data_IF_064556325032
#
_entry.id   IF_064556325032
#
_cell.length_a   1.000
_cell.length_b   1.000
_cell.length_c   1.000
_cell.angle_alpha   90.00
_cell.angle_beta   90.00
_cell.angle_gamma   90.00
#
_symmetry.space_group_name_H-M   'P 1'
#
loop_
_entity.id
_entity.type
_entity.pdbx_description
1 polymer ?
#
# COMPACT_ATOMS: atom_id res chain seq x y z
N UNK A 1 32.34 22.34 54.72
CA UNK A 1 31.90 21.19 53.89
C UNK A 1 30.40 21.78 53.20
N UNK A 2 29.85 20.55 52.21
CA UNK A 2 28.87 20.91 51.21
C UNK A 2 27.76 21.01 51.48
N UNK A 3 26.96 21.71 51.35
CA UNK A 3 25.27 21.13 51.03
C UNK A 3 25.33 21.87 49.47
N UNK A 4 24.67 21.55 48.46
CA UNK A 4 24.68 21.69 47.36
C UNK A 4 22.88 21.98 47.05
N UNK A 5 22.00 23.30 45.98
CA UNK A 5 20.93 22.90 45.73
C UNK A 5 20.32 22.03 44.71
N UNK A 6 19.08 21.57 45.68
CA UNK A 6 18.53 20.66 44.98
C UNK A 6 18.16 20.95 43.77
N UNK A 7 18.21 20.32 42.71
CA UNK A 7 17.90 20.19 41.22
C UNK A 7 16.39 19.66 41.13
N UNK A 8 15.14 20.50 41.47
CA UNK A 8 14.05 20.14 41.28
C UNK A 8 13.85 19.36 39.91
N UNK A 9 14.06 18.29 39.97
CA UNK A 9 13.90 17.51 38.47
C UNK A 9 12.28 17.90 37.27
N UNK A 10 12.43 18.68 36.56
CA UNK A 10 10.77 19.09 35.97
C UNK A 10 10.57 17.23 35.54
N UNK A 11 9.36 17.40 36.08
CA UNK A 11 8.51 15.28 35.56
C UNK A 11 7.90 16.11 35.00
N UNK A 12 8.63 15.90 33.72
CA UNK A 12 7.73 15.84 31.86
C UNK A 12 6.74 14.65 32.43
N UNK A 13 5.34 15.34 32.37
CA UNK A 13 4.16 14.80 32.42
C UNK A 13 4.10 14.18 30.67
N UNK A 14 4.28 13.64 30.36
CA UNK A 14 3.98 12.85 29.08
C UNK A 14 2.11 12.55 28.77
N UNK A 15 1.75 13.98 28.18
CA UNK A 15 0.62 13.72 27.69
C UNK A 15 0.62 12.32 26.80
N UNK A 16 -0.49 11.60 27.13
CA UNK A 16 -0.97 10.33 26.19
C UNK A 16 -1.30 10.67 25.05
N UNK A 17 -0.50 9.60 24.10
CA UNK A 17 -1.32 10.15 22.61
C UNK A 17 -2.74 9.71 22.59
N UNK A 18 -3.53 10.39 21.72
CA UNK A 18 -5.23 10.29 21.15
C UNK A 18 -4.76 8.63 20.70
N UNK A 19 -5.62 7.75 21.80
CA UNK A 19 -5.24 5.86 20.90
C UNK A 19 -6.56 6.40 19.29
N UNK A 20 -5.95 6.08 18.25
CA UNK A 20 -6.24 6.11 16.94
C UNK A 20 -7.69 5.31 16.37
N UNK A 21 -8.60 6.00 16.66
CA UNK A 21 -10.23 5.45 16.35
C UNK A 21 -10.36 5.39 15.35
N UNK A 22 -10.16 3.62 15.14
CA UNK A 22 -10.36 2.94 13.96
C UNK A 22 -11.52 3.47 12.65
N UNK A 23 -10.82 3.93 11.52
CA UNK A 23 -11.15 4.60 10.59
C UNK A 23 -12.49 3.58 10.44
N UNK A 24 -13.71 4.20 10.31
CA UNK A 24 -14.24 3.21 9.25
C UNK A 24 -14.07 2.92 7.58
N UNK A 25 -13.80 1.62 7.47
CA UNK A 25 -13.46 1.36 6.17
C UNK A 25 -14.10 2.04 5.05
N UNK A 26 -12.73 2.64 4.69
CA UNK A 26 -13.40 3.40 3.23
C UNK A 26 -14.25 3.35 2.45
N UNK A 27 -14.96 3.73 1.32
CA UNK A 27 -16.10 2.91 0.89
C UNK A 27 -15.32 1.98 0.18
N UNK A 28 -15.82 1.00 -0.40
CA UNK A 28 -15.53 0.25 -1.56
C UNK A 28 -15.79 0.64 -2.52
N UNK A 29 -14.31 1.01 -3.39
CA UNK A 29 -14.62 1.27 -5.10
C UNK A 29 -15.10 0.15 -5.95
N UNK A 30 -16.29 0.28 -6.44
CA UNK A 30 -16.21 -1.01 -7.83
C UNK A 30 -15.99 -0.88 -8.60
N UNK A 31 -14.76 -1.79 -8.78
CA UNK A 31 -13.63 -1.61 -10.28
C UNK A 31 -14.49 -2.87 -10.54
N UNK A 32 -15.53 -3.40 -11.43
CA UNK A 32 -15.63 -4.69 -11.86
C UNK A 32 -14.12 -5.19 -12.59
N UNK A 33 -13.78 -4.59 -13.41
CA UNK A 33 -12.69 -5.27 -14.08
C UNK A 33 -11.16 -5.15 -13.23
N UNK A 34 -11.01 -4.96 -11.98
CA UNK A 34 -10.47 -4.89 -10.88
C UNK A 34 -10.58 -6.49 -10.46
N UNK A 35 -12.22 -6.43 -9.90
CA UNK A 35 -12.83 -7.54 -9.31
C UNK A 35 -12.60 -8.85 -10.08
N UNK A 36 -12.24 -8.35 -11.44
CA UNK A 36 -12.85 -9.86 -12.36
C UNK A 36 -11.28 -10.10 -12.54
N UNK A 37 -10.20 -9.32 -12.13
CA UNK A 37 -8.77 -9.58 -12.65
C UNK A 37 -8.28 -10.12 -11.08
N UNK A 38 -8.79 -9.92 -9.94
CA UNK A 38 -8.63 -10.48 -8.65
C UNK A 38 -9.35 -12.17 -8.40
N UNK A 39 -10.42 -12.03 -9.35
CA UNK A 39 -11.05 -13.47 -8.55
C UNK A 39 -10.34 -14.51 -9.67
N UNK A 40 -9.82 -14.06 -10.80
CA UNK A 40 -8.81 -14.89 -11.91
C UNK A 40 -7.84 -15.28 -11.09
N UNK A 41 -6.73 -14.27 -11.09
CA UNK A 41 -5.91 -14.69 -10.10
C UNK A 41 -6.16 -15.60 -8.60
N UNK A 42 -7.51 -15.40 -8.13
CA UNK A 42 -7.45 -16.39 -7.03
C UNK A 42 -7.74 -17.43 -7.57
N UNK A 43 -8.47 -17.84 -8.31
CA UNK A 43 -8.97 -18.97 -8.57
C UNK A 43 -7.63 -19.51 -9.38
N UNK A 44 -6.63 -19.34 -9.48
CA UNK A 44 -5.51 -19.59 -10.45
C UNK A 44 -5.02 -20.28 -11.64
N UNK A 45 -5.80 -19.10 -12.51
CA UNK A 45 -5.63 -19.15 -13.92
C UNK A 45 -4.23 -18.63 -14.06
N UNK A 46 -3.80 -19.46 -15.12
CA UNK A 46 -2.70 -19.07 -15.24
C UNK A 46 -2.15 -17.66 -15.91
N UNK A 47 -2.87 -17.44 -17.13
CA UNK A 47 -2.73 -15.81 -17.38
C UNK A 47 -4.61 -15.15 -17.64
N UNK A 48 -4.55 -14.12 -17.40
CA UNK A 48 -5.37 -12.90 -17.46
C UNK A 48 -4.72 -11.75 -18.63
N UNK A 49 -5.90 -11.75 -19.44
CA UNK A 49 -5.81 -10.86 -20.35
C UNK A 49 -6.94 -9.74 -20.12
N UNK A 50 -6.57 -8.03 -19.56
CA UNK A 50 -7.22 -7.30 -19.08
C UNK A 50 -7.14 -5.89 -20.49
N UNK A 51 -8.16 -6.38 -21.15
CA UNK A 51 -8.21 -5.26 -22.21
C UNK A 51 -8.30 -3.34 -21.66
N UNK A 52 -7.38 -2.39 -21.68
CA UNK A 52 -7.45 -1.33 -21.13
C UNK A 52 -7.02 -0.59 -22.17
N UNK A 53 -8.28 0.69 -22.94
CA UNK A 53 -8.26 1.52 -23.80
C UNK A 53 -7.00 2.62 -23.22
N UNK A 54 -6.14 3.39 -24.07
CA UNK A 54 -5.44 4.51 -23.70
C UNK A 54 -6.39 5.33 -22.47
N UNK A 55 -5.89 5.88 -20.97
CA UNK A 55 -6.61 6.17 -20.26
C UNK A 55 -7.71 5.72 -19.36
N UNK A 56 -8.07 4.36 -19.28
CA UNK A 56 -8.85 3.30 -18.82
C UNK A 56 -8.18 3.02 -17.35
N UNK A 57 -7.03 3.90 -16.89
CA UNK A 57 -6.25 3.58 -15.49
C UNK A 57 -5.77 2.40 -15.52
N UNK A 58 -5.54 1.66 -16.34
CA UNK A 58 -4.74 0.76 -16.54
C UNK A 58 -3.61 0.60 -15.34
N UNK A 59 -3.10 1.67 -14.86
CA UNK A 59 -2.02 1.70 -13.90
C UNK A 59 -2.31 1.37 -12.10
N UNK A 60 -3.51 1.67 -12.60
CA UNK A 60 -4.57 1.73 -11.13
C UNK A 60 -4.61 0.93 -10.96
N UNK A 61 -5.35 -0.22 -12.37
CA UNK A 61 -5.75 -1.19 -11.88
C UNK A 61 -4.31 -2.47 -11.38
N UNK A 62 -3.58 -2.16 -12.36
CA UNK A 62 -2.22 -2.99 -11.89
C UNK A 62 -1.90 -2.73 -10.28
N UNK A 63 -1.70 -1.33 -9.94
CA UNK A 63 -0.94 -1.12 -8.37
C UNK A 63 -2.46 -1.89 -7.50
N UNK A 64 -3.37 -1.66 -7.61
CA UNK A 64 -4.50 -2.14 -6.41
C UNK A 64 -4.67 -3.55 -6.37
N UNK A 65 -4.61 -4.21 -7.95
CA UNK A 65 -4.62 -5.66 -7.69
C UNK A 65 -3.31 -6.02 -7.23
N UNK A 66 -1.66 -5.84 -7.33
CA UNK A 66 -0.66 -5.99 -6.61
C UNK A 66 -0.84 -6.06 -5.16
N UNK A 67 -1.55 -5.09 -4.30
CA UNK A 67 -1.07 -4.73 -3.31
C UNK A 67 -2.36 -5.25 -2.44
N UNK A 68 -3.82 -5.65 -3.26
CA UNK A 68 -4.17 -5.96 -2.58
C UNK A 68 -4.17 -8.21 -2.64
N UNK A 69 -3.41 -8.50 -4.26
CA UNK A 69 -2.28 -10.04 -3.87
C UNK A 69 -1.42 -9.65 -2.78
N UNK A 70 -0.92 -8.88 -2.86
CA UNK A 70 0.21 -9.07 -1.34
C UNK A 70 -0.29 -8.96 -0.17
N UNK A 71 -1.75 -7.93 0.20
CA UNK A 71 -2.19 -7.80 1.53
C UNK A 71 -3.02 -9.23 1.75
N UNK A 72 -3.44 -9.27 0.83
CA UNK A 72 -4.98 -10.34 1.47
C UNK A 72 -4.08 -11.72 1.14
N UNK A 73 -3.71 -11.49 -0.10
CA UNK A 73 -3.03 -13.43 -0.85
C UNK A 73 -1.75 -13.68 0.06
N UNK A 74 -1.00 -12.45 0.58
CA UNK A 74 0.53 -12.99 1.27
C UNK A 74 1.64 -13.40 -0.34
N UNK A 75 0.95 -13.17 -1.25
CA UNK A 75 1.90 -13.63 -2.32
C UNK A 75 3.19 -12.71 -2.87
N UNK A 76 4.29 -12.95 -2.99
CA UNK A 76 5.16 -11.92 -3.73
C UNK A 76 5.01 -11.77 -5.22
N UNK A 77 4.65 -10.41 -5.41
CA UNK A 77 4.37 -9.44 -7.11
C UNK A 77 5.40 -9.46 -7.80
N UNK A 78 5.54 -9.66 -8.69
CA UNK A 78 6.75 -9.12 -9.38
C UNK A 78 5.71 -8.49 -10.33
N UNK A 79 6.12 -7.08 -11.12
CA UNK A 79 5.42 -6.25 -12.08
C UNK A 79 6.62 -5.84 -12.96
N UNK A 80 6.17 -6.48 -14.91
CA UNK A 80 6.85 -6.18 -15.45
C UNK A 80 6.61 -4.93 -16.30
N UNK A 81 7.34 -4.12 -16.83
CA UNK A 81 6.97 -3.13 -17.73
C UNK A 81 8.12 -2.77 -18.96
N UNK A 82 7.86 -2.16 -19.94
CA UNK A 82 7.70 -2.12 -21.16
C UNK A 82 9.23 -0.87 -20.49
N UNK A 83 9.32 -0.12 -20.28
CA UNK A 83 10.49 0.99 -19.97
C UNK A 83 10.60 0.96 -18.50
N UNK A 84 11.67 1.58 -17.64
CA UNK A 84 12.34 2.10 -17.02
C UNK A 84 10.98 3.17 -16.39
N UNK A 85 11.51 4.01 -16.71
CA UNK A 85 9.92 5.27 -16.30
C UNK A 85 8.93 4.83 -16.23
N UNK A 86 8.36 3.51 -17.17
CA UNK A 86 6.97 3.14 -16.29
C UNK A 86 7.45 2.00 -15.19
N UNK A 87 8.31 1.67 -14.94
CA UNK A 87 8.85 0.80 -13.46
C UNK A 87 8.72 1.47 -12.29
N UNK A 88 9.51 3.04 -12.32
CA UNK A 88 9.22 3.99 -11.37
C UNK A 88 8.67 4.62 -10.99
N UNK A 89 7.21 5.01 -12.38
CA UNK A 89 6.17 5.14 -11.74
C UNK A 89 4.89 4.74 -10.89
N UNK A 90 5.01 2.70 -11.66
CA UNK A 90 4.49 2.30 -11.28
C UNK A 90 4.99 1.70 -9.39
N UNK A 91 6.09 1.71 -9.51
CA UNK A 91 6.81 1.83 -8.03
C UNK A 91 6.33 2.57 -7.00
N UNK A 92 6.19 3.78 -7.64
CA UNK A 92 6.10 5.08 -6.44
C UNK A 92 4.42 5.24 -6.50
N UNK A 93 3.79 4.69 -7.47
CA UNK A 93 2.19 4.75 -7.02
C UNK A 93 1.89 3.57 -6.10
N UNK A 94 2.51 2.42 -6.14
CA UNK A 94 2.40 1.24 -5.11
C UNK A 94 2.84 1.56 -4.01
N UNK A 95 3.90 2.23 -3.72
CA UNK A 95 4.24 2.54 -2.62
C UNK A 95 3.73 3.31 -2.07
N UNK A 96 2.52 4.56 -2.67
CA UNK A 96 1.52 5.30 -2.26
C UNK A 96 0.50 4.78 -2.00
N UNK A 97 -0.09 3.33 -2.16
CA UNK A 97 -1.31 2.42 -1.61
C UNK A 97 -0.64 1.62 -0.84
N UNK A 98 0.59 1.89 0.19
CA UNK A 98 1.17 1.06 1.19
C UNK A 98 1.40 -0.15 0.31
N UNK A 99 2.16 -0.60 -0.77
CA UNK A 99 2.54 -1.95 -0.87
C UNK A 99 4.10 -1.95 -0.93
N UNK A 100 4.29 -2.82 -0.29
CA UNK A 100 5.96 -3.02 0.24
C UNK A 100 6.32 -3.26 -1.32
N UNK A 101 7.50 -2.35 -1.82
CA UNK A 101 7.95 -2.46 -3.36
C UNK A 101 9.46 -2.62 -2.97
N UNK A 102 10.33 -2.93 -4.13
CA UNK A 102 11.46 -3.24 -4.27
C UNK A 102 11.71 -3.16 -5.83
N UNK A 103 13.01 -2.19 -6.64
CA UNK A 103 13.08 -2.65 -7.83
C UNK A 103 14.52 -3.84 -7.89
N UNK A 104 13.84 -4.57 -8.94
CA UNK A 104 15.31 -5.61 -9.36
C UNK A 104 16.10 -4.92 -10.35
#
# INVERSE_FOLDING_TARGET
MRTLPESVSAESRSTPLPTPIPTAPAPHETDPTLAAALFAAWSGDPAVVVASPPGAGKTRLVVHLAEQLQRRAGLRIAIATQTRTQALDVTNRAAAVGASVALL
#
